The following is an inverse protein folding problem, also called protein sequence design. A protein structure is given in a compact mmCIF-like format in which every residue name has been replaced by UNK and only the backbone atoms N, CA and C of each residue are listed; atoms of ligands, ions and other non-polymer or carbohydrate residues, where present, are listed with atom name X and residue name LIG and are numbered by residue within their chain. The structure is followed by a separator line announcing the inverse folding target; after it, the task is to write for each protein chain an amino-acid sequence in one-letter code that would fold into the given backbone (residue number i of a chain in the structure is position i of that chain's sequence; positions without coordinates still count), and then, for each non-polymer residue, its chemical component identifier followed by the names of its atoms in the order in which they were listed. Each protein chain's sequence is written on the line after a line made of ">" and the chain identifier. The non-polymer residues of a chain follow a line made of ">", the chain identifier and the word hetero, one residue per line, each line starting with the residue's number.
data_IF_433292845457
#
_entry.id   IF_433292845457
#
_cell.length_a   1.000
_cell.length_b   1.000
_cell.length_c   1.000
_cell.angle_alpha   90.00
_cell.angle_beta   90.00
_cell.angle_gamma   90.00
#
_symmetry.space_group_name_H-M   'P 1'
#
loop_
_entity.id
_entity.type
_entity.pdbx_description
1 polymer ?
#
# COMPACT_ATOMS: atom_id res chain seq x y z
N UNK A 1 19.00 15.44 12.18
CA UNK A 1 18.22 14.80 11.06
C UNK A 1 16.89 15.18 11.19
N UNK A 2 16.38 15.79 10.27
CA UNK A 2 14.70 16.32 10.34
C UNK A 2 13.77 14.71 9.49
N UNK A 3 13.15 14.51 9.91
CA UNK A 3 11.89 13.62 9.81
C UNK A 3 11.08 14.55 9.26
N UNK A 4 10.95 14.45 7.48
CA UNK A 4 9.49 14.97 7.31
C UNK A 4 8.46 14.40 7.31
N UNK A 5 7.87 15.11 7.96
CA UNK A 5 6.38 14.41 8.50
C UNK A 5 5.33 14.39 6.89
N UNK A 6 4.93 13.21 6.46
CA UNK A 6 3.79 13.34 5.34
C UNK A 6 2.14 13.56 6.48
N UNK A 7 1.73 14.30 5.94
CA UNK A 7 0.14 14.85 5.92
C UNK A 7 -0.75 13.64 5.62
N UNK A 8 -1.97 13.30 5.81
CA UNK A 8 -2.59 12.66 4.89
C UNK A 8 -3.77 12.50 4.97
N UNK A 9 -4.77 13.34 3.87
CA UNK A 9 -6.13 13.32 4.30
C UNK A 9 -7.08 12.40 3.59
N UNK A 10 -7.89 11.76 4.59
CA UNK A 10 -8.29 10.05 4.01
C UNK A 10 -9.75 10.08 3.49
N UNK A 11 -10.34 9.49 2.24
CA UNK A 11 -11.91 9.80 1.71
C UNK A 11 -11.95 8.74 1.32
N UNK A 12 -13.12 8.17 1.15
CA UNK A 12 -14.26 7.27 0.31
C UNK A 12 -14.22 7.62 -1.32
N UNK A 13 -14.54 6.73 -2.34
CA UNK A 13 -14.86 7.08 -3.45
C UNK A 13 -16.23 6.22 -3.39
N UNK A 14 -17.00 6.62 -3.51
CA UNK A 14 -18.40 5.93 -3.37
C UNK A 14 -19.17 5.71 -4.69
N UNK A 15 -19.97 5.32 -4.96
CA UNK A 15 -20.46 5.03 -6.47
C UNK A 15 -22.04 4.48 -6.00
N UNK A 16 -23.18 5.45 -5.91
CA UNK A 16 -24.41 6.05 -5.31
C UNK A 16 -24.40 5.45 -3.50
N UNK A 17 -24.48 4.16 -3.64
CA UNK A 17 -24.43 4.03 -2.32
C UNK A 17 -23.48 3.07 -1.58
N UNK A 18 -22.60 2.50 -2.61
CA UNK A 18 -21.36 1.26 -2.33
C UNK A 18 -19.92 2.03 -2.55
N UNK A 19 -19.27 1.88 -1.51
CA UNK A 19 -18.22 2.05 -1.59
C UNK A 19 -16.74 1.50 -2.06
N UNK A 20 -16.54 2.03 -3.22
CA UNK A 20 -15.96 1.39 -4.34
C UNK A 20 -14.21 0.97 -4.06
N UNK A 21 -14.36 2.21 -3.09
CA UNK A 21 -12.72 2.38 -2.73
C UNK A 21 -12.06 3.12 -1.29
N UNK A 22 -11.24 2.94 -0.18
CA UNK A 22 -10.63 4.01 0.69
C UNK A 22 -9.59 4.85 0.08
N UNK A 23 -9.26 6.27 -0.17
CA UNK A 23 -8.99 6.50 -0.44
C UNK A 23 -7.52 7.79 0.86
N UNK A 24 -6.15 7.57 0.36
CA UNK A 24 -5.25 9.02 1.21
C UNK A 24 -4.78 9.66 -0.02
N UNK A 25 -4.95 11.17 0.60
CA UNK A 25 -4.62 11.87 -0.57
C UNK A 25 -2.92 12.22 0.43
N UNK A 26 -2.39 12.77 0.23
CA UNK A 26 -1.20 12.64 0.90
C UNK A 26 -0.43 14.18 0.44
N UNK A 27 0.28 14.65 1.54
CA UNK A 27 0.51 16.49 1.50
C UNK A 27 1.31 16.97 0.19
N UNK A 28 1.85 15.85 -0.74
CA UNK A 28 2.84 16.13 -1.38
C UNK A 28 1.53 16.02 -3.45
N UNK A 29 0.18 15.88 -2.62
CA UNK A 29 -0.56 15.78 -3.65
C UNK A 29 -0.90 14.12 -4.23
N UNK A 30 -0.26 13.46 -4.37
CA UNK A 30 0.05 11.55 -4.74
C UNK A 30 -0.87 11.48 -4.29
N UNK A 31 -1.92 10.36 -4.10
CA UNK A 31 -3.15 9.64 -3.85
C UNK A 31 -2.45 8.45 -3.90
N UNK A 32 -2.89 7.57 -2.66
CA UNK A 32 -3.06 5.91 -2.64
C UNK A 32 -4.42 5.75 -2.30
N UNK A 33 -5.24 4.60 -3.26
CA UNK A 33 -6.41 4.40 -3.34
C UNK A 33 -6.31 2.66 -2.86
N UNK A 34 -7.31 2.33 -1.79
CA UNK A 34 -7.46 0.74 -1.86
C UNK A 34 -8.77 0.46 -2.57
N UNK A 35 -8.55 -0.24 -3.42
CA UNK A 35 -10.21 -0.80 -4.13
C UNK A 35 -10.47 -2.16 -3.18
N UNK A 36 -11.88 -1.70 -3.04
CA UNK A 36 -12.66 -2.54 -2.22
C UNK A 36 -13.35 -3.74 -3.52
N UNK A 37 -13.96 -3.32 -4.91
CA UNK A 37 -14.81 -3.40 -5.50
C UNK A 37 -15.03 -3.44 -7.04
N UNK A 38 -14.67 -4.38 -8.08
CA UNK A 38 -15.08 -5.41 -7.97
C UNK A 38 -13.54 -6.72 -7.93
N UNK A 39 -12.56 -5.82 -8.10
CA UNK A 39 -10.95 -6.39 -7.99
C UNK A 39 -10.41 -5.72 -6.88
N UNK A 40 -10.27 -6.00 -5.85
CA UNK A 40 -9.65 -5.61 -4.23
C UNK A 40 -8.15 -5.81 -5.52
N UNK A 41 -7.40 -4.43 -4.80
CA UNK A 41 -6.19 -3.91 -5.61
C UNK A 41 -5.83 -2.67 -4.61
N UNK A 42 -4.80 -1.82 -4.77
CA UNK A 42 -3.93 -0.91 -4.64
C UNK A 42 -3.44 -0.02 -5.52
N UNK A 43 -3.59 1.20 -5.95
CA UNK A 43 -2.90 2.03 -7.11
C UNK A 43 -2.58 3.03 -6.46
N UNK A 44 -1.48 4.26 -6.82
CA UNK A 44 -0.85 5.00 -6.94
C UNK A 44 -0.91 6.30 -7.97
N UNK A 45 -1.21 7.58 -7.48
CA UNK A 45 -1.31 8.41 -8.59
C UNK A 45 -0.54 9.49 -8.30
N UNK A 46 0.33 9.81 -9.01
CA UNK A 46 1.09 11.00 -8.87
C UNK A 46 0.25 12.24 -9.29
N UNK A 47 -0.83 12.36 -10.18
CA UNK A 47 -1.35 13.67 -10.64
C UNK A 47 -2.48 13.82 -9.92
N UNK A 48 -2.66 13.07 -8.42
CA UNK A 48 -3.66 13.35 -7.56
C UNK A 48 -4.97 12.79 -7.81
N UNK A 49 -5.81 13.96 -6.69
CA UNK A 49 -7.02 13.02 -7.12
C UNK A 49 -8.15 12.97 -8.09
N UNK A 50 -7.57 14.83 -8.91
CA UNK A 50 -8.54 14.86 -10.30
C UNK A 50 -8.10 13.54 -11.37
N UNK A 51 -7.02 12.84 -11.53
CA UNK A 51 -6.37 12.29 -12.40
C UNK A 51 -7.49 10.66 -12.28
N UNK A 52 -7.22 10.54 -10.33
CA UNK A 52 -8.60 9.69 -10.11
C UNK A 52 -9.77 9.45 -11.08
N UNK A 53 -10.59 11.16 -10.64
CA UNK A 53 -11.71 10.98 -11.09
C UNK A 53 -12.06 10.96 -12.69
N UNK A 54 -11.01 11.17 -13.70
CA UNK A 54 -11.19 11.33 -14.51
C UNK A 54 -10.69 9.77 -15.36
N UNK A 55 -10.26 9.27 -14.29
CA UNK A 55 -9.63 7.32 -14.98
C UNK A 55 -10.81 6.91 -14.36
N UNK A 56 -11.49 7.24 -13.33
CA UNK A 56 -12.19 5.92 -12.52
C UNK A 56 -14.16 6.67 -12.28
N UNK A 57 -14.01 7.67 -12.60
CA UNK A 57 -15.17 8.61 -12.37
C UNK A 57 -16.56 8.72 -13.43
N UNK A 58 -17.36 7.74 -13.08
CA UNK A 58 -18.57 7.54 -15.06
C UNK A 58 -19.15 8.60 -14.18
N UNK A 59 -19.41 9.56 -15.20
CA UNK A 59 -20.43 10.50 -14.91
C UNK A 59 -21.52 10.77 -13.63
N UNK A 60 -20.92 12.03 -13.54
CA UNK A 60 -22.17 12.40 -11.90
C UNK A 60 -22.15 10.87 -10.60
N UNK A 61 -22.26 10.04 -11.20
CA UNK A 61 -22.19 8.93 -10.50
C UNK A 61 -21.12 8.39 -9.20
N UNK A 62 -20.29 8.77 -9.11
CA UNK A 62 -18.89 8.44 -8.74
C UNK A 62 -18.43 9.62 -8.10
N UNK A 63 -18.86 9.97 -6.28
CA UNK A 63 -18.34 11.00 -5.71
C UNK A 63 -16.70 10.91 -4.67
N UNK A 64 -16.39 11.73 -4.35
CA UNK A 64 -14.85 11.83 -3.35
C UNK A 64 -15.94 11.68 -1.95
N UNK A 65 -16.45 11.13 -0.98
CA UNK A 65 -16.39 11.73 0.12
C UNK A 65 -15.05 12.13 1.17
N UNK A 66 -14.80 12.90 1.65
CA UNK A 66 -13.43 13.78 2.69
C UNK A 66 -13.93 13.12 4.04
N UNK A 67 -12.91 12.44 4.72
CA UNK A 67 -13.38 12.09 6.23
C UNK A 67 -13.28 12.79 7.41
N UNK A 68 -14.36 13.58 8.13
CA UNK A 68 -14.14 14.67 9.20
C UNK A 68 -12.98 14.32 9.83
N UNK A 69 -12.64 13.20 9.98
CA UNK A 69 -11.92 12.76 11.36
C UNK A 69 -10.53 13.57 11.16
N UNK A 70 -9.42 13.15 12.03
CA UNK A 70 -8.12 13.96 12.43
C UNK A 70 -7.29 13.39 11.26
N UNK A 71 -6.42 14.83 10.70
CA UNK A 71 -5.43 14.26 9.10
C UNK A 71 -4.78 13.08 9.60
N UNK A 72 -4.06 12.30 9.75
CA UNK A 72 -3.30 11.31 9.91
C UNK A 72 -1.96 12.08 9.61
N UNK A 73 -1.05 12.00 10.92
CA UNK A 73 0.49 12.46 10.37
C UNK A 73 1.17 11.14 9.97
N UNK A 74 1.66 10.73 9.34
CA UNK A 74 2.83 9.26 8.98
C UNK A 74 4.07 9.94 9.41
N UNK A 75 4.55 9.50 10.76
CA UNK A 75 6.15 9.71 10.97
C UNK A 75 6.73 8.71 9.84
N UNK A 76 7.04 8.59 8.95
CA UNK A 76 8.58 7.99 8.60
C UNK A 76 8.81 7.73 10.10
N UNK A 77 8.82 6.08 10.68
CA UNK A 77 10.10 5.76 11.22
C UNK A 77 10.97 5.45 10.53
N UNK A 78 12.18 5.50 10.99
CA UNK A 78 13.29 4.91 10.35
C UNK A 78 13.18 3.51 10.80
N UNK A 79 13.73 2.75 10.02
CA UNK A 79 12.91 1.47 10.29
C UNK A 79 13.06 0.83 11.34
N UNK A 80 12.69 0.87 12.64
CA UNK A 80 13.15 0.21 13.93
C UNK A 80 12.65 -1.36 14.12
N UNK A 81 13.93 -1.72 13.79
CA UNK A 81 14.19 -3.21 13.75
C UNK A 81 14.27 -3.93 15.16
N UNK A 82 13.34 -4.22 15.88
CA UNK A 82 13.12 -4.42 17.12
C UNK A 82 12.00 -5.36 16.85
N UNK A 83 11.78 -6.81 16.05
CA UNK A 83 11.04 -7.65 16.19
C UNK A 83 11.69 -8.30 17.08
N UNK A 84 11.42 -9.53 18.62
CA UNK A 84 11.92 -10.35 18.95
C UNK A 84 11.61 -11.94 18.36
N UNK A 85 12.50 -12.50 17.57
CA UNK A 85 12.99 -13.70 17.26
C UNK A 85 12.14 -14.59 17.24
N UNK A 86 11.72 -15.41 16.31
CA UNK A 86 12.00 -16.63 15.58
C UNK A 86 11.74 -16.72 14.29
N UNK A 87 11.89 -15.44 13.07
CA UNK A 87 11.98 -15.92 11.64
C UNK A 87 12.61 -16.44 11.01
N UNK A 88 13.07 -17.59 10.95
CA UNK A 88 14.18 -18.40 9.96
C UNK A 88 14.13 -17.69 8.69
N UNK A 89 14.74 -16.81 8.27
CA UNK A 89 14.59 -16.21 7.24
C UNK A 89 15.25 -17.64 6.04
N UNK A 90 14.41 -18.06 5.52
CA UNK A 90 14.91 -19.10 4.49
C UNK A 90 15.38 -18.37 2.87
N UNK A 91 16.21 -18.75 1.90
CA UNK A 91 16.63 -18.44 0.97
C UNK A 91 15.65 -18.69 -0.05
N UNK A 92 15.25 -18.27 -1.23
CA UNK A 92 14.14 -18.48 -2.26
C UNK A 92 14.34 -19.78 -3.07
N UNK A 93 13.08 -20.56 -2.84
CA UNK A 93 13.12 -21.74 -4.21
C UNK A 93 13.74 -21.28 -5.41
N UNK A 94 14.49 -21.78 -6.09
CA UNK A 94 14.50 -22.00 -7.89
C UNK A 94 13.59 -22.45 -8.16
N UNK A 95 13.49 -22.52 -9.94
CA UNK A 95 11.95 -23.10 -10.14
C UNK A 95 12.41 -24.40 -10.21
N UNK A 96 13.50 -25.08 -10.10
CA UNK A 96 13.32 -26.54 -9.75
C UNK A 96 13.63 -27.12 -8.29
N UNK A 97 12.87 -26.46 -7.68
CA UNK A 97 12.82 -26.64 -6.19
C UNK A 97 13.96 -26.42 -5.44
N UNK A 98 14.85 -26.64 -5.68
CA UNK A 98 16.14 -26.15 -5.01
C UNK A 98 16.49 -24.87 -4.31
N UNK A 99 17.63 -24.59 -3.46
CA UNK A 99 18.13 -23.29 -2.97
C UNK A 99 18.44 -22.92 -4.09
N UNK A 100 17.88 -21.14 -4.01
CA UNK A 100 18.88 -20.52 -4.96
C UNK A 100 19.73 -20.17 -4.67
N UNK A 101 20.93 -20.42 -3.41
CA UNK A 101 21.84 -19.99 -2.87
C UNK A 101 23.26 -20.78 -2.73
N UNK A 102 23.03 -22.09 -2.84
CA UNK A 102 23.99 -23.74 -2.77
C UNK A 102 22.99 -24.61 -3.60
N UNK A 103 21.92 -24.29 -4.54
CA UNK A 103 21.93 -25.85 -5.14
C UNK A 103 21.61 -26.97 -4.69
N UNK A 104 21.01 -26.76 -3.31
CA UNK A 104 20.71 -27.87 -2.30
C UNK A 104 18.88 -28.34 -2.50
N UNK A 105 18.32 -29.54 -1.70
CA UNK A 105 16.87 -29.20 -1.85
C UNK A 105 16.50 -28.37 -0.52
N UNK A 106 15.18 -27.82 -1.48
CA UNK A 106 14.60 -26.84 -0.04
C UNK A 106 13.59 -27.25 0.40
N UNK A 107 13.56 -26.88 1.48
CA UNK A 107 13.58 -25.78 2.36
C UNK A 107 15.22 -26.28 2.72
N UNK A 108 16.03 -25.00 2.58
CA UNK A 108 17.57 -24.86 2.91
C UNK A 108 17.39 -24.05 4.47
N UNK A 109 18.21 -24.98 5.59
CA UNK A 109 18.27 -24.12 6.78
C UNK A 109 19.90 -24.19 6.76
N UNK A 110 20.77 -24.20 6.06
CA UNK A 110 22.11 -24.49 5.99
C UNK A 110 22.55 -22.86 5.48
N UNK A 111 21.85 -21.90 5.09
CA UNK A 111 22.11 -20.85 3.72
C UNK A 111 21.56 -19.53 4.45
N UNK A 112 20.83 -19.64 5.83
CA UNK A 112 20.85 -18.51 6.85
C UNK A 112 19.93 -17.25 5.87
N UNK A 113 20.20 -16.07 6.36
CA UNK A 113 19.35 -15.29 5.58
C UNK A 113 20.86 -14.54 4.49
#
# INVERSE_FOLDING_TARGET
>A
MNTLQRQARLFHLVHRTTTLAEGVEWSDGAVTVRWRVPRRGTSTWDDGVDALLDTHGTGDSTELHWSTGPTLSRRTAAPDRTAPTTTIWLPVSAPDGRCSRCGKLWPCFSCGP
#
